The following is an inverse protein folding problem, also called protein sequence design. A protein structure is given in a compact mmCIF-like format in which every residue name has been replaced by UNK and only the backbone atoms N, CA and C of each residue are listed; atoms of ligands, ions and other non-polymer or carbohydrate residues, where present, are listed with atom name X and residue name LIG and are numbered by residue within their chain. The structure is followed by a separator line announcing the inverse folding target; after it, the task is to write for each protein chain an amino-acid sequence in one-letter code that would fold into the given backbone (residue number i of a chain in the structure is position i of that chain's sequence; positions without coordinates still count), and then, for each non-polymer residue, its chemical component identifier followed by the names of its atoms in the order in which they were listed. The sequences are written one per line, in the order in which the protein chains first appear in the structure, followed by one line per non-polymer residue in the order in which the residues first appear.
data_IF_540525518577
#
_entry.id   IF_540525518577
#
_cell.length_a   1.000
_cell.length_b   1.000
_cell.length_c   1.000
_cell.angle_alpha   90.00
_cell.angle_beta   90.00
_cell.angle_gamma   90.00
#
_symmetry.space_group_name_H-M   'P 1'
#
loop_
_entity.id
_entity.type
_entity.pdbx_description
1 polymer ?
#
# COMPACT_ATOMS: atom_id res chain seq x y z
N UNK A 1 29.32 10.08 0.34
CA UNK A 1 27.97 9.76 0.51
C UNK A 1 26.94 10.10 1.48
N UNK A 2 26.35 10.76 1.78
CA UNK A 2 25.62 12.03 3.02
C UNK A 2 24.63 10.32 3.20
N UNK A 3 24.87 10.24 4.31
CA UNK A 3 24.13 9.47 5.50
C UNK A 3 22.86 10.35 5.27
N UNK A 4 22.03 9.82 4.92
CA UNK A 4 20.54 9.98 5.15
C UNK A 4 20.47 10.29 6.45
N UNK A 5 20.25 11.27 7.44
CA UNK A 5 19.25 10.83 8.71
C UNK A 5 18.22 10.84 8.04
N UNK A 6 17.74 9.39 8.86
CA UNK A 6 16.47 8.87 9.27
C UNK A 6 15.51 9.31 10.51
N UNK A 7 15.04 10.68 10.07
CA UNK A 7 14.35 11.33 11.20
C UNK A 7 13.30 10.70 11.69
N UNK A 8 13.45 9.93 12.99
CA UNK A 8 12.84 9.27 13.67
C UNK A 8 11.70 10.10 13.84
N UNK A 9 10.42 9.39 13.52
CA UNK A 9 9.31 10.22 12.98
C UNK A 9 7.67 9.26 14.26
N UNK A 10 7.44 9.69 14.96
CA UNK A 10 6.63 9.42 15.56
C UNK A 10 5.26 8.18 14.83
N UNK A 11 4.81 7.18 15.71
CA UNK A 11 3.53 6.73 14.92
C UNK A 11 2.21 7.43 14.83
N UNK A 12 2.06 7.31 14.10
CA UNK A 12 0.42 7.91 13.87
C UNK A 12 -0.85 7.15 14.79
N UNK A 13 -1.27 8.17 15.50
CA UNK A 13 -2.83 7.05 15.95
C UNK A 13 -3.42 5.89 14.99
N UNK A 14 -4.75 4.98 15.50
CA UNK A 14 -4.87 4.48 14.88
C UNK A 14 -6.10 5.36 13.95
N UNK A 15 -6.22 6.21 13.86
CA UNK A 15 -7.73 6.88 13.46
C UNK A 15 -7.32 7.61 11.95
N UNK A 16 -5.66 7.61 12.18
CA UNK A 16 -4.81 7.63 10.98
C UNK A 16 -4.56 6.59 9.87
N UNK A 17 -5.17 5.10 10.36
CA UNK A 17 -4.81 4.35 9.31
C UNK A 17 -5.42 3.64 8.30
N UNK A 18 -6.74 4.75 8.06
CA UNK A 18 -7.27 5.00 6.65
C UNK A 18 -7.26 6.43 6.23
N UNK A 19 -6.65 7.48 6.65
CA UNK A 19 -6.35 8.59 5.85
C UNK A 19 -6.32 8.68 4.59
N UNK A 20 -7.05 9.44 4.34
CA UNK A 20 -7.02 9.84 2.92
C UNK A 20 -6.12 11.55 2.86
N UNK A 21 -5.29 11.72 2.71
CA UNK A 21 -4.73 13.43 2.33
C UNK A 21 -5.56 14.29 1.41
N UNK A 22 -6.15 15.61 1.82
CA UNK A 22 -6.76 16.24 1.07
C UNK A 22 -8.24 15.60 0.62
N UNK A 23 -8.48 15.03 1.03
CA UNK A 23 -10.05 14.20 1.04
C UNK A 23 -11.06 14.92 1.52
N UNK A 24 -10.72 16.35 1.76
CA UNK A 24 -12.10 17.29 2.05
C UNK A 24 -12.94 17.95 0.96
N UNK A 25 -13.17 17.30 0.44
CA UNK A 25 -14.53 17.84 -1.15
C UNK A 25 -15.00 18.87 -0.91
N UNK A 26 -15.90 19.06 0.90
CA UNK A 26 -16.75 20.65 1.10
C UNK A 26 -15.94 21.88 0.37
N UNK A 27 -14.44 21.43 1.66
CA UNK A 27 -13.72 22.63 1.46
C UNK A 27 -12.81 22.93 0.22
N UNK A 28 -12.70 21.70 -1.00
CA UNK A 28 -12.47 22.18 -1.85
C UNK A 28 -13.06 22.88 -3.05
N UNK A 29 -14.62 22.75 -2.72
CA UNK A 29 -15.50 23.36 -4.03
C UNK A 29 -15.67 24.45 -2.74
N UNK A 30 -15.70 24.95 -2.02
CA UNK A 30 -15.41 26.27 -1.30
C UNK A 30 -14.76 26.79 -1.01
N UNK A 31 -13.46 26.18 -1.95
CA UNK A 31 -12.48 27.03 -2.53
C UNK A 31 -12.10 27.14 -4.14
N UNK A 32 -13.30 26.55 -4.72
CA UNK A 32 -13.72 26.96 -6.12
C UNK A 32 -13.28 25.88 -6.91
N UNK A 33 -13.02 25.15 -6.38
CA UNK A 33 -12.40 23.91 -7.34
C UNK A 33 -13.51 23.08 -8.18
N UNK A 34 -13.22 23.01 -9.12
CA UNK A 34 -14.75 21.85 -9.97
C UNK A 34 -14.18 21.22 -10.90
N UNK A 35 -14.99 20.79 -11.74
CA UNK A 35 -14.67 19.30 -13.05
C UNK A 35 -13.31 18.39 -12.76
N UNK A 36 -14.02 17.88 -10.98
CA UNK A 36 -12.75 17.04 -10.58
C UNK A 36 -11.30 17.32 -9.84
N UNK A 37 -10.95 18.75 -9.85
CA UNK A 37 -10.07 19.39 -9.55
C UNK A 37 -10.42 19.09 -7.74
N UNK A 38 -11.36 19.04 -7.09
CA UNK A 38 -11.42 18.52 -5.58
C UNK A 38 -11.42 17.22 -5.48
N UNK A 39 -11.14 16.42 -6.32
CA UNK A 39 -10.36 15.00 -6.18
C UNK A 39 -9.08 15.20 -6.38
N UNK A 40 -8.06 16.28 -6.84
CA UNK A 40 -6.74 16.12 -7.00
C UNK A 40 -5.82 15.78 -6.19
N UNK A 41 -4.61 14.94 -6.36
CA UNK A 41 -3.94 14.72 -5.30
C UNK A 41 -3.14 15.72 -4.81
N UNK A 42 -2.62 16.86 -5.71
CA UNK A 42 -2.36 18.16 -5.17
C UNK A 42 -2.97 19.33 -4.45
N UNK A 43 -2.67 18.67 -2.72
CA UNK A 43 -3.69 19.47 -2.17
C UNK A 43 -3.00 21.18 -2.44
N UNK A 44 -3.86 22.01 -2.78
CA UNK A 44 -4.21 23.46 -2.87
C UNK A 44 -4.70 23.85 -1.81
N UNK A 45 -5.63 23.36 -0.72
CA UNK A 45 -6.03 23.95 0.17
C UNK A 45 -5.42 23.30 1.64
N UNK A 46 -5.39 22.30 1.62
CA UNK A 46 -5.24 21.26 3.28
C UNK A 46 -3.85 21.20 2.74
N UNK A 47 -2.83 21.48 3.67
CA UNK A 47 -1.51 21.29 3.99
C UNK A 47 -1.30 20.48 5.18
N UNK A 48 -1.89 19.69 5.31
CA UNK A 48 -1.74 19.18 6.50
C UNK A 48 -0.64 17.94 6.64
N UNK A 49 0.88 18.54 6.65
CA UNK A 49 1.75 17.86 6.75
C UNK A 49 1.92 16.81 7.54
N UNK A 50 1.63 15.43 6.89
CA UNK A 50 1.89 14.48 8.33
C UNK A 50 3.95 14.38 8.98
N UNK A 51 3.56 14.73 9.68
CA UNK A 51 5.11 14.33 10.37
C UNK A 51 5.25 12.84 11.39
N UNK A 52 4.28 11.73 10.70
CA UNK A 52 4.42 10.78 11.84
C UNK A 52 4.13 9.66 10.29
N UNK A 53 4.83 7.78 10.99
CA UNK A 53 4.59 6.68 10.32
C UNK A 53 3.27 6.47 10.55
N UNK A 54 2.17 6.28 9.36
CA UNK A 54 1.09 5.49 9.66
C UNK A 54 1.36 3.75 9.79
N UNK A 55 0.28 3.33 10.69
CA UNK A 55 1.22 2.51 11.40
C UNK A 55 0.37 1.17 9.78
N UNK A 56 1.11 0.06 9.92
CA UNK A 56 0.58 -0.67 8.56
C UNK A 56 -0.60 -1.59 9.34
N UNK A 57 -1.56 -1.75 8.56
CA UNK A 57 -2.92 -2.90 9.21
C UNK A 57 -2.08 -4.30 9.58
N UNK A 58 -3.08 -4.57 10.53
CA UNK A 58 -2.83 -5.90 11.31
C UNK A 58 -2.42 -7.13 10.32
N UNK A 59 -3.11 -6.85 9.55
CA UNK A 59 -3.56 -8.17 7.93
C UNK A 59 -2.59 -8.29 6.83
N UNK A 60 -1.66 -6.63 6.58
CA UNK A 60 -0.74 -6.49 5.99
C UNK A 60 0.38 -7.05 5.61
N UNK A 61 0.62 -7.88 4.33
CA UNK A 61 1.79 -8.99 4.31
C UNK A 61 2.83 -8.06 3.70
N UNK A 62 4.16 -7.91 4.45
CA UNK A 62 5.46 -7.56 4.20
C UNK A 62 5.79 -7.97 2.58
N UNK A 63 5.77 -7.10 1.94
CA UNK A 63 6.39 -6.97 0.41
C UNK A 63 7.49 -7.90 0.25
N UNK A 64 7.59 -8.89 -1.11
CA UNK A 64 8.56 -9.62 -1.04
C UNK A 64 9.66 -8.96 -2.08
N UNK A 65 11.11 -8.93 -1.12
CA UNK A 65 12.32 -8.19 -2.08
C UNK A 65 12.20 -8.77 -3.42
N UNK A 66 12.81 -7.27 -3.90
CA UNK A 66 13.31 -7.18 -5.33
C UNK A 66 15.01 -7.92 -4.99
N UNK A 67 15.27 -8.79 -6.03
CA UNK A 67 14.39 -9.52 -7.13
C UNK A 67 13.64 -10.80 -7.31
N UNK A 68 13.61 -10.90 -6.16
CA UNK A 68 12.55 -12.66 -5.67
C UNK A 68 11.09 -11.84 -5.71
N UNK A 69 10.48 -11.03 -5.52
CA UNK A 69 9.38 -10.48 -5.71
C UNK A 69 8.99 -10.51 -7.19
N UNK A 70 9.85 -10.31 -8.06
CA UNK A 70 9.34 -10.67 -9.79
C UNK A 70 8.75 -11.84 -9.99
N UNK A 71 9.19 -13.16 -9.49
CA UNK A 71 8.65 -14.35 -9.36
C UNK A 71 7.65 -14.78 -8.53
N UNK A 72 7.35 -14.23 -7.21
CA UNK A 72 6.45 -14.22 -6.28
C UNK A 72 5.74 -13.48 -6.44
N UNK A 73 4.43 -13.76 -5.78
CA UNK A 73 3.46 -13.14 -5.48
C UNK A 73 2.36 -13.67 -3.92
N UNK A 74 2.06 -12.64 -3.24
CA UNK A 74 0.96 -13.32 -2.26
C UNK A 74 -0.36 -13.43 -2.84
N UNK A 75 -0.94 -15.26 -1.95
CA UNK A 75 -1.80 -15.44 -3.07
C UNK A 75 -2.95 -14.11 -2.55
N UNK A 76 -3.34 -13.84 -1.24
CA UNK A 76 -4.59 -12.97 -1.00
C UNK A 76 -4.69 -11.77 -2.03
N UNK A 77 -3.30 -11.58 -2.82
CA UNK A 77 -3.49 -10.37 -3.34
C UNK A 77 -3.99 -10.69 -5.12
N UNK A 78 -4.20 -11.78 -5.13
CA UNK A 78 -4.43 -12.67 -6.80
C UNK A 78 -6.07 -13.30 -6.65
N UNK A 79 -6.64 -12.34 -7.44
CA UNK A 79 -8.17 -13.37 -7.80
C UNK A 79 -7.94 -14.32 -8.83
N UNK A 80 -7.31 -15.70 -8.90
CA UNK A 80 -7.50 -16.30 -10.01
C UNK A 80 -8.45 -17.75 -9.53
N UNK A 81 -9.59 -18.02 -9.64
CA UNK A 81 -9.75 -19.23 -9.72
C UNK A 81 -9.31 -20.84 -9.69
N UNK A 82 -9.65 -21.70 -9.08
CA UNK A 82 -8.97 -22.70 -8.66
C UNK A 82 -9.17 -23.67 -10.33
N UNK A 83 -9.80 -23.58 -10.98
CA UNK A 83 -10.06 -23.86 -12.55
C UNK A 83 -9.37 -23.09 -13.48
N UNK A 84 -8.83 -22.00 -13.12
CA UNK A 84 -8.25 -20.94 -14.48
C UNK A 84 -6.41 -21.62 -13.67
N UNK A 85 -6.77 -21.79 -12.41
CA UNK A 85 -5.16 -22.34 -11.69
C UNK A 85 -4.75 -23.59 -12.69
N UNK A 86 -5.67 -24.62 -12.65
CA UNK A 86 -5.63 -26.02 -13.08
C UNK A 86 -5.27 -26.09 -14.88
N UNK A 87 -5.77 -25.39 -15.13
CA UNK A 87 -6.31 -24.94 -16.87
C UNK A 87 -4.72 -24.31 -17.50
N UNK A 88 -3.82 -23.77 -16.67
CA UNK A 88 -2.85 -22.60 -17.06
C UNK A 88 -1.89 -23.38 -17.74
N UNK A 89 -1.69 -24.82 -16.95
CA UNK A 89 -0.41 -25.65 -17.84
C UNK A 89 1.18 -25.09 -17.26
N UNK A 90 1.23 -23.70 -16.96
CA UNK A 90 2.64 -23.01 -17.27
C UNK A 90 3.01 -23.07 -15.81
N UNK A 91 4.39 -23.78 -15.75
CA UNK A 91 4.86 -24.08 -14.84
C UNK A 91 5.22 -22.58 -13.89
N UNK A 92 5.19 -21.66 -14.36
CA UNK A 92 5.78 -20.47 -13.67
C UNK A 92 4.70 -19.90 -12.61
N UNK A 93 3.61 -20.18 -13.11
CA UNK A 93 2.69 -20.08 -11.90
C UNK A 93 2.12 -20.68 -10.69
N UNK A 94 3.38 -22.37 -10.43
CA UNK A 94 3.46 -23.04 -9.66
C UNK A 94 4.97 -22.51 -8.64
N UNK A 95 5.44 -21.24 -8.87
CA UNK A 95 6.45 -20.64 -8.19
C UNK A 95 6.01 -19.76 -7.51
N UNK A 96 4.77 -19.03 -7.70
CA UNK A 96 3.85 -17.83 -7.48
C UNK A 96 3.23 -17.15 -6.41
N UNK A 97 3.21 -18.03 -5.76
CA UNK A 97 2.58 -18.19 -4.22
C UNK A 97 2.46 -18.19 -3.10
N UNK A 98 2.80 -17.57 -2.08
CA UNK A 98 3.56 -17.53 -1.04
C UNK A 98 1.64 -17.82 0.23
N UNK A 99 2.14 -18.61 0.79
CA UNK A 99 0.50 -19.13 2.00
C UNK A 99 1.18 -18.52 2.99
N UNK A 100 0.09 -18.07 4.16
CA UNK A 100 0.30 -17.58 5.27
C UNK A 100 1.75 -17.74 6.07
N UNK A 101 1.85 -19.21 6.30
CA UNK A 101 3.02 -19.77 7.03
C UNK A 101 4.35 -19.84 6.27
N UNK A 102 4.15 -19.65 5.32
CA UNK A 102 5.80 -19.88 4.70
C UNK A 102 6.41 -18.62 5.03
N UNK A 103 6.61 -17.59 5.64
CA UNK A 103 7.86 -16.65 6.27
C UNK A 103 7.73 -16.45 7.54
N UNK A 104 7.41 -17.45 7.99
CA UNK A 104 7.82 -17.80 9.83
C UNK A 104 8.95 -17.70 10.24
N UNK A 105 9.91 -17.80 9.44
CA UNK A 105 11.70 -17.69 9.74
C UNK A 105 12.32 -16.34 9.07
N UNK A 106 12.49 -15.05 9.45
CA UNK A 106 13.44 -13.96 9.24
C UNK A 106 12.98 -13.46 10.34
N UNK A 107 13.95 -13.69 11.48
CA UNK A 107 13.95 -12.89 12.64
C UNK A 107 15.85 -12.58 12.40
#
# INVERSE_FOLDING_TARGET
MGANRVSDFDLCGKERENYVPCYNISANLLAGFKDGEEFDRHCKVSKDQQHCLVLSPKVYKIPVTWPIGRDVIWSGKVKLSQDQFLSSGSMTERLMLLEENQISSLR
#
